data_IF_858476603513
#
_entry.id   IF_858476603513
#
_cell.length_a   1.000
_cell.length_b   1.000
_cell.length_c   1.000
_cell.angle_alpha   90.00
_cell.angle_beta   90.00
_cell.angle_gamma   90.00
#
_symmetry.space_group_name_H-M   'P 1'
#
loop_
_entity.id
_entity.type
_entity.pdbx_description
1 polymer ?
#
# COMPACT_ATOMS: atom_id res chain seq x y z
N UNK A 1 21.44 -17.01 -21.53
CA UNK A 1 21.42 -16.27 -21.79
C UNK A 1 20.58 -15.31 -20.99
N UNK A 2 19.51 -15.54 -19.78
CA UNK A 2 19.05 -14.49 -19.00
C UNK A 2 19.52 -14.72 -17.84
N UNK A 3 20.08 -16.17 -17.44
CA UNK A 3 21.36 -16.27 -16.20
C UNK A 3 22.32 -15.31 -16.67
N UNK A 4 22.54 -15.22 -17.63
CA UNK A 4 23.99 -13.88 -17.45
C UNK A 4 23.67 -12.94 -16.93
N UNK A 5 22.24 -12.49 -17.71
CA UNK A 5 22.20 -11.08 -16.85
C UNK A 5 21.84 -10.82 -15.50
N UNK A 6 20.88 -11.79 -15.13
CA UNK A 6 21.11 -11.95 -13.58
C UNK A 6 22.08 -11.97 -12.49
N UNK A 7 23.20 -12.52 -12.97
CA UNK A 7 24.54 -12.86 -12.61
C UNK A 7 25.30 -11.49 -12.92
N UNK A 8 25.14 -10.89 -13.76
CA UNK A 8 25.94 -9.64 -14.21
C UNK A 8 25.11 -7.98 -12.93
N UNK A 9 23.53 -8.41 -13.01
CA UNK A 9 23.35 -7.65 -12.12
C UNK A 9 23.70 -7.74 -10.57
N UNK A 10 23.42 -9.23 -10.13
CA UNK A 10 24.08 -9.55 -8.62
C UNK A 10 25.60 -8.95 -8.54
N UNK A 11 26.68 -9.04 -9.49
CA UNK A 11 27.72 -8.85 -9.03
C UNK A 11 27.64 -7.28 -9.22
N UNK A 12 27.30 -6.17 -10.15
CA UNK A 12 26.94 -5.29 -9.80
C UNK A 12 26.62 -4.37 -8.82
N UNK A 13 25.71 -5.16 -8.35
CA UNK A 13 24.96 -4.36 -7.23
C UNK A 13 25.89 -4.89 -5.55
N UNK A 14 26.62 -6.02 -6.24
CA UNK A 14 27.73 -6.62 -4.94
C UNK A 14 28.81 -5.34 -4.43
N UNK A 15 29.35 -5.12 -6.00
CA UNK A 15 30.36 -4.25 -5.98
C UNK A 15 30.01 -2.89 -5.79
N UNK A 16 28.68 -2.53 -5.85
CA UNK A 16 28.75 -1.20 -5.07
C UNK A 16 27.67 -0.98 -4.43
N UNK A 17 27.64 -2.33 -3.01
CA UNK A 17 27.31 -2.37 -1.67
C UNK A 17 25.83 -1.96 -1.23
N UNK A 18 24.86 -2.11 -2.60
CA UNK A 18 23.16 -1.74 -2.44
C UNK A 18 23.38 -2.82 -1.55
N UNK A 19 22.18 -2.05 -0.50
CA UNK A 19 21.60 -3.21 0.48
C UNK A 19 20.19 -4.09 -0.24
N UNK A 20 20.36 -5.48 0.26
CA UNK A 20 19.65 -6.30 -0.81
C UNK A 20 17.84 -6.45 -0.29
N UNK A 21 17.49 -5.36 -0.40
CA UNK A 21 15.95 -4.73 -0.22
C UNK A 21 15.39 -4.30 -0.88
N UNK A 22 14.07 -4.17 -1.33
CA UNK A 22 13.48 -3.91 -2.62
C UNK A 22 13.46 -2.27 -2.82
N UNK A 23 13.60 -1.82 -3.21
CA UNK A 23 13.87 -0.24 -3.77
C UNK A 23 14.50 0.24 -2.74
N UNK A 24 15.81 -0.30 -2.19
CA UNK A 24 17.21 0.21 -1.80
C UNK A 24 18.01 0.59 -3.41
N UNK A 25 18.46 1.81 -3.07
CA UNK A 25 19.73 2.19 -3.84
C UNK A 25 20.97 3.21 -3.72
N UNK A 26 21.77 3.32 -4.10
CA UNK A 26 22.92 4.07 -4.21
C UNK A 26 22.94 5.09 -5.16
N UNK A 27 23.32 6.52 -4.57
CA UNK A 27 23.67 7.50 -5.97
C UNK A 27 24.91 8.40 -5.36
N UNK A 28 25.83 8.65 -6.50
CA UNK A 28 26.81 9.78 -6.54
C UNK A 28 26.59 10.41 -7.17
N UNK A 29 26.67 12.13 -6.98
CA UNK A 29 26.90 12.82 -7.65
C UNK A 29 28.22 13.79 -7.38
N UNK A 30 29.31 13.38 -8.39
CA UNK A 30 30.41 13.85 -8.32
C UNK A 30 31.10 14.57 -9.40
N UNK A 31 32.55 15.10 -9.37
CA UNK A 31 32.85 15.49 -10.85
C UNK A 31 32.98 14.63 -11.70
N UNK A 32 33.00 13.36 -12.29
CA UNK A 32 32.40 12.65 -13.36
C UNK A 32 31.65 12.18 -13.89
N UNK A 33 30.38 12.77 -12.97
CA UNK A 33 28.46 12.66 -13.47
C UNK A 33 28.01 12.13 -12.59
N UNK A 34 26.84 11.90 -12.79
CA UNK A 34 25.92 10.63 -11.96
C UNK A 34 25.22 9.32 -11.87
N UNK A 35 25.87 8.72 -10.86
CA UNK A 35 25.73 7.23 -11.06
C UNK A 35 24.47 6.75 -10.31
N UNK A 36 23.17 6.19 -10.41
CA UNK A 36 22.52 5.59 -9.19
C UNK A 36 22.61 4.27 -9.70
N UNK A 37 22.62 3.14 -8.73
CA UNK A 37 22.64 1.67 -8.54
C UNK A 37 21.61 1.39 -7.77
N UNK A 38 20.28 0.91 -8.32
CA UNK A 38 19.26 0.49 -7.76
C UNK A 38 19.71 -1.60 -7.28
N UNK A 39 18.72 -2.17 -6.22
CA UNK A 39 19.08 -2.90 -5.77
C UNK A 39 18.06 -3.80 -7.04
N UNK A 40 16.60 -3.66 -7.70
CA UNK A 40 15.64 -3.87 -8.28
C UNK A 40 15.53 -2.42 -9.04
N UNK A 41 14.40 -2.98 -10.45
CA UNK A 41 13.77 -1.64 -10.83
C UNK A 41 13.46 -0.30 -9.85
N UNK A 42 12.68 -0.91 -9.19
CA UNK A 42 12.36 0.04 -7.88
C UNK A 42 13.25 1.24 -7.03
N UNK A 43 14.76 0.61 -7.03
CA UNK A 43 15.79 1.14 -6.36
C UNK A 43 16.07 1.88 -7.07
N UNK A 44 15.75 1.57 -8.37
CA UNK A 44 16.52 2.37 -9.70
C UNK A 44 15.72 3.85 -9.86
N UNK A 45 14.17 3.85 -9.80
CA UNK A 45 13.29 4.30 -9.89
C UNK A 45 13.29 5.69 -8.74
N UNK A 46 13.65 4.92 -7.85
CA UNK A 46 13.70 5.85 -6.31
C UNK A 46 14.56 6.61 -6.24
N UNK A 47 16.09 6.23 -6.77
CA UNK A 47 17.24 7.18 -7.10
C UNK A 47 16.95 7.97 -8.07
N UNK A 48 16.62 8.01 -9.06
CA UNK A 48 16.08 8.89 -10.15
C UNK A 48 14.48 10.24 -9.24
N UNK A 49 13.83 9.75 -8.48
CA UNK A 49 13.14 10.80 -7.61
C UNK A 49 13.93 11.29 -6.83
N UNK A 50 14.82 10.58 -5.62
CA UNK A 50 15.88 11.68 -5.50
C UNK A 50 16.62 12.44 -6.11
N UNK A 51 17.29 12.19 -7.19
CA UNK A 51 17.60 12.78 -8.05
C UNK A 51 16.87 14.19 -8.65
N UNK A 52 15.43 13.82 -8.90
CA UNK A 52 14.87 15.03 -9.19
C UNK A 52 14.18 15.83 -8.20
N UNK A 53 14.51 15.24 -6.80
CA UNK A 53 13.99 16.20 -5.87
C UNK A 53 15.26 16.91 -5.49
N UNK A 54 16.56 16.62 -5.63
CA UNK A 54 17.93 17.48 -5.61
C UNK A 54 17.83 18.87 -6.82
N UNK A 55 17.75 18.34 -7.91
CA UNK A 55 17.44 19.18 -9.15
C UNK A 55 16.24 20.44 -8.70
N UNK A 56 15.02 20.04 -8.32
CA UNK A 56 14.04 21.12 -8.19
C UNK A 56 14.31 21.85 -7.13
N UNK A 57 15.08 21.55 -5.54
CA UNK A 57 15.71 22.01 -4.64
C UNK A 57 16.97 23.00 -5.29
N UNK A 58 17.48 22.42 -5.93
CA UNK A 58 18.93 23.17 -6.27
C UNK A 58 18.71 24.20 -7.56
N UNK A 59 17.51 24.12 -8.15
CA UNK A 59 17.09 25.22 -9.36
C UNK A 59 16.66 26.94 -8.85
N UNK A 60 16.08 26.15 -6.99
CA UNK A 60 15.53 27.64 -6.73
C UNK A 60 16.74 28.55 -5.89
N UNK A 61 17.44 27.28 -5.26
CA UNK A 61 18.93 28.00 -4.39
C UNK A 61 19.65 28.48 -4.88
N UNK A 62 20.65 27.14 -5.63
CA UNK A 62 22.04 27.71 -6.28
C UNK A 62 22.47 27.76 -8.05
N UNK A 63 21.20 26.73 -8.65
CA UNK A 63 21.46 26.16 -9.40
C UNK A 63 22.74 25.72 -10.14
N UNK A 64 23.32 24.87 -9.05
CA UNK A 64 23.86 23.74 -9.22
C UNK A 64 23.51 22.30 -7.85
N UNK A 65 23.95 21.36 -8.63
CA UNK A 65 23.84 19.89 -7.88
C UNK A 65 24.95 19.86 -6.68
N UNK A 66 24.32 19.83 -5.77
CA UNK A 66 25.69 19.42 -4.47
C UNK A 66 26.66 17.95 -5.06
N UNK A 67 27.61 18.04 -4.67
CA UNK A 67 28.39 16.78 -4.52
C UNK A 67 28.15 15.53 -3.49
N UNK A 68 27.31 14.54 -3.04
CA UNK A 68 27.27 13.62 -2.58
C UNK A 68 27.12 12.69 -2.90
N UNK A 69 26.86 11.69 -1.62
CA UNK A 69 26.72 10.35 -1.87
C UNK A 69 25.20 9.74 -0.71
N UNK A 70 24.54 9.17 -1.37
CA UNK A 70 23.39 8.68 -0.85
C UNK A 70 23.45 6.88 -0.79
N UNK A 71 23.17 6.56 0.27
CA UNK A 71 22.60 4.90 0.31
C UNK A 71 21.88 5.07 1.10
N UNK A 72 20.71 4.68 0.66
CA UNK A 72 19.27 4.92 1.23
C UNK A 72 18.04 3.11 0.44
N UNK A 73 17.15 3.32 1.68
CA UNK A 73 16.26 2.21 1.41
C UNK A 73 15.12 1.90 2.37
N UNK A 74 14.05 2.03 1.87
CA UNK A 74 12.53 2.12 2.80
C UNK A 74 12.85 0.93 3.88
N UNK A 75 12.40 1.48 5.08
CA UNK A 75 12.02 0.95 6.29
C UNK A 75 10.71 -0.38 6.01
N UNK A 76 10.06 -0.20 5.36
CA UNK A 76 8.70 -0.72 5.53
C UNK A 76 8.36 -1.41 4.25
N UNK A 77 8.05 -2.69 3.83
CA UNK A 77 7.61 -2.98 2.70
C UNK A 77 6.74 -2.83 2.39
N UNK A 78 5.61 -2.59 2.42
CA UNK A 78 4.19 -1.71 2.02
C UNK A 78 3.87 -0.42 2.15
N UNK A 79 3.96 0.71 1.86
CA UNK A 79 4.17 1.82 1.62
C UNK A 79 2.80 2.36 0.56
N UNK A 80 1.28 2.36 1.34
CA UNK A 80 0.14 2.05 0.53
C UNK A 80 -0.97 2.96 0.96
N UNK A 81 -1.88 3.13 -0.25
CA UNK A 81 -2.66 4.12 0.35
C UNK A 81 -4.03 3.18 -0.29
N UNK A 82 -5.29 2.86 0.82
CA UNK A 82 -6.51 2.47 0.18
C UNK A 82 -7.64 2.97 0.25
N UNK A 83 -8.26 3.25 -1.19
CA UNK A 83 -9.15 3.60 -1.62
C UNK A 83 -10.60 3.29 -0.90
N UNK A 84 -11.02 3.30 0.47
CA UNK A 84 -12.10 2.65 1.08
C UNK A 84 -12.55 3.21 1.67
N UNK A 85 -12.35 4.55 2.06
CA UNK A 85 -13.61 5.70 2.52
C UNK A 85 -14.62 5.48 2.20
N UNK A 86 -15.63 5.60 2.69
CA UNK A 86 -17.18 6.19 2.42
C UNK A 86 -17.47 7.35 1.85
N UNK A 87 -18.28 7.84 0.75
CA UNK A 87 -18.52 8.70 0.57
C UNK A 87 -18.22 9.43 -1.17
N UNK A 88 -17.92 10.62 -1.68
CA UNK A 88 -17.77 10.69 -2.88
C UNK A 88 -16.35 10.00 -3.43
N UNK A 89 -16.69 8.42 -4.20
CA UNK A 89 -15.03 7.90 -4.53
C UNK A 89 -14.46 8.95 -5.93
N UNK A 90 -13.34 9.19 -5.99
CA UNK A 90 -11.91 9.92 -6.43
C UNK A 90 -12.74 10.07 -8.00
N UNK A 91 -12.32 11.13 -9.05
CA UNK A 91 -12.62 10.50 -10.50
C UNK A 91 -11.20 9.81 -10.63
N UNK A 92 -11.62 10.04 -12.32
CA UNK A 92 -10.24 8.92 -13.00
C UNK A 92 -8.91 10.00 -12.82
N UNK A 93 -8.94 11.27 -12.93
CA UNK A 93 -8.49 12.10 -13.24
C UNK A 93 -7.58 12.33 -11.77
N UNK A 94 -8.15 12.38 -10.48
CA UNK A 94 -7.39 12.41 -9.28
C UNK A 94 -7.18 11.24 -8.81
N UNK A 95 -7.61 9.96 -9.19
CA UNK A 95 -6.67 8.76 -9.18
C UNK A 95 -5.14 8.69 -9.66
N UNK A 96 -5.09 8.81 -11.05
CA UNK A 96 -3.63 9.33 -12.05
C UNK A 96 -3.26 10.64 -11.57
N UNK A 97 -3.51 11.77 -10.56
CA UNK A 97 -2.62 12.77 -9.78
C UNK A 97 -2.01 11.80 -8.90
N UNK A 98 -2.46 10.86 -8.13
CA UNK A 98 -2.42 10.55 -6.91
C UNK A 98 -1.38 9.58 -7.02
N UNK A 99 -1.43 8.49 -8.29
CA UNK A 99 -0.21 7.83 -8.61
C UNK A 99 0.75 8.29 -9.34
N UNK A 100 0.79 9.36 -9.53
CA UNK A 100 2.16 10.37 -10.37
C UNK A 100 2.42 10.78 -8.41
N UNK A 101 1.80 11.39 -7.43
CA UNK A 101 2.27 11.47 -6.12
C UNK A 101 2.81 10.62 -5.31
N UNK A 102 2.49 9.20 -5.83
CA UNK A 102 2.90 8.26 -5.03
C UNK A 102 4.14 7.38 -5.55
N UNK A 103 4.06 7.27 -6.83
CA UNK A 103 5.71 7.46 -7.68
C UNK A 103 6.73 8.28 -6.88
N UNK A 104 6.47 9.47 -6.89
CA UNK A 104 7.12 11.04 -7.19
C UNK A 104 7.50 10.72 -5.37
N UNK A 105 7.09 10.51 -4.78
CA UNK A 105 7.23 10.03 -3.24
C UNK A 105 7.48 8.58 -2.33
N UNK A 106 7.93 7.66 -3.38
CA UNK A 106 7.95 6.49 -3.19
C UNK A 106 7.17 5.57 -2.27
N UNK A 107 6.40 5.90 -1.65
CA UNK A 107 5.29 5.20 -2.18
C UNK A 107 4.82 3.66 -3.07
N UNK A 108 4.25 2.18 -2.49
CA UNK A 108 4.58 1.53 -3.76
C UNK A 108 2.90 0.41 -4.11
N UNK A 109 2.24 0.79 -3.07
CA UNK A 109 0.79 0.03 -3.11
C UNK A 109 -0.38 1.13 -3.22
N UNK A 110 -1.03 0.48 -4.38
CA UNK A 110 -2.42 1.50 -3.94
C UNK A 110 -3.51 0.58 -4.22
N UNK A 111 -4.41 0.44 -3.26
CA UNK A 111 -5.58 -0.60 -3.38
C UNK A 111 -6.97 -0.44 -3.56
N UNK A 112 -7.10 -0.64 -4.36
CA UNK A 112 -8.64 0.35 -5.38
C UNK A 112 -9.96 -0.98 -4.41
N UNK A 113 -10.15 -0.23 -4.05
CA UNK A 113 -11.41 -0.80 -2.79
C UNK A 113 -12.85 0.30 -2.99
N UNK A 114 -12.91 1.34 -4.14
CA UNK A 114 -14.01 2.48 -3.95
C UNK A 114 -15.35 1.80 -3.86
N UNK A 115 -15.70 2.23 -2.51
CA UNK A 115 -17.24 1.96 -1.89
C UNK A 115 -18.35 2.03 -2.83
N UNK A 116 -18.61 2.46 -4.54
CA UNK A 116 -19.44 2.85 -5.02
C UNK A 116 -18.80 1.81 -6.18
N UNK A 117 -17.77 1.01 -6.44
CA UNK A 117 -18.00 -0.54 -7.39
C UNK A 117 -18.67 -1.22 -6.78
N UNK A 118 -19.88 -1.40 -7.90
CA UNK A 118 -20.66 -2.88 -7.47
C UNK A 118 -20.14 -4.17 -7.75
N UNK A 119 -18.77 -3.92 -9.01
CA UNK A 119 -18.22 -4.92 -9.45
C UNK A 119 -17.59 -5.52 -8.60
N UNK A 120 -16.32 -4.94 -7.48
CA UNK A 120 -15.58 -5.39 -6.20
C UNK A 120 -16.71 -5.77 -5.47
N UNK A 121 -17.89 -5.68 -5.38
CA UNK A 121 -18.69 -6.13 -3.92
C UNK A 121 -19.79 -6.62 -4.57
N UNK A 122 -20.89 -6.93 -3.22
CA UNK A 122 -22.01 -6.64 -3.75
C UNK A 122 -22.89 -5.64 -4.34
N UNK A 123 -23.41 -5.87 -5.24
CA UNK A 123 -24.38 -6.95 -5.75
C UNK A 123 -23.78 -7.92 -6.89
N UNK A 124 -22.45 -7.61 -7.39
CA UNK A 124 -22.21 -7.67 -8.83
C UNK A 124 -20.76 -7.86 -8.84
N UNK A 125 -20.11 -8.42 -7.95
CA UNK A 125 -18.51 -9.12 -7.43
C UNK A 125 -18.41 -10.04 -8.37
N UNK A 126 -19.46 -11.08 -8.98
CA UNK A 126 -19.12 -12.09 -9.61
C UNK A 126 -19.75 -11.78 -11.06
N UNK A 127 -20.10 -10.77 -11.66
CA UNK A 127 -19.71 -10.25 -12.70
C UNK A 127 -18.49 -9.36 -13.30
N UNK A 128 -17.81 -9.83 -14.54
CA UNK A 128 -17.20 -8.77 -15.50
C UNK A 128 -17.56 -7.58 -14.98
N UNK A 129 -16.75 -6.65 -15.10
CA UNK A 129 -16.63 -5.35 -15.09
C UNK A 129 -17.17 -4.75 -17.19
N UNK A 130 -18.25 -4.16 -17.29
CA UNK A 130 -18.15 -3.62 -18.07
C UNK A 130 -17.20 -2.70 -18.91
N UNK A 131 -17.39 -2.78 -20.92
CA UNK A 131 -15.63 -2.60 -21.27
C UNK A 131 -15.32 -0.95 -20.99
N UNK A 132 -16.39 0.19 -20.36
CA UNK A 132 -15.47 1.35 -20.29
C UNK A 132 -14.72 1.52 -18.95
N UNK A 133 -15.30 0.84 -17.60
CA UNK A 133 -14.93 0.51 -16.31
C UNK A 133 -13.42 -0.43 -16.28
N UNK A 134 -13.86 -1.38 -16.94
CA UNK A 134 -13.07 -2.48 -17.66
C UNK A 134 -11.17 -1.23 -18.04
N UNK A 135 -11.57 -0.48 -18.72
CA UNK A 135 -10.74 0.17 -19.68
C UNK A 135 -10.41 1.86 -18.56
N UNK A 136 -10.68 1.81 -18.01
CA UNK A 136 -10.20 3.11 -16.97
C UNK A 136 -10.06 2.34 -15.99
N UNK A 137 -9.68 1.34 -15.44
CA UNK A 137 -8.82 0.42 -14.60
C UNK A 137 -7.77 -0.18 -15.05
N UNK A 138 -7.63 -0.64 -16.65
CA UNK A 138 -6.20 -1.06 -17.39
C UNK A 138 -5.59 0.59 -17.58
N UNK A 139 -6.10 1.78 -17.53
CA UNK A 139 -5.37 2.93 -17.59
C UNK A 139 -4.33 3.12 -16.36
N UNK A 140 -5.02 2.98 -14.77
CA UNK A 140 -4.45 3.14 -13.59
C UNK A 140 -3.51 1.94 -13.36
N UNK A 141 -3.69 0.72 -14.01
CA UNK A 141 -2.86 -0.42 -13.77
C UNK A 141 -2.10 0.12 -14.52
N UNK A 142 -1.88 0.63 -15.98
CA UNK A 142 -0.46 1.05 -16.43
C UNK A 142 -0.06 2.26 -15.56
N UNK A 143 -1.03 3.15 -15.13
CA UNK A 143 -0.17 4.52 -14.85
C UNK A 143 0.68 3.95 -13.21
N UNK A 144 0.19 2.81 -12.64
CA UNK A 144 1.12 2.43 -11.21
C UNK A 144 2.05 1.92 -11.59
N UNK A 145 2.27 1.06 -12.48
CA UNK A 145 3.19 0.67 -13.24
C UNK A 145 4.52 1.39 -13.83
N UNK A 146 4.39 2.00 -14.38
CA UNK A 146 5.42 3.80 -14.87
C UNK A 146 5.81 4.76 -13.54
N UNK A 147 5.09 4.30 -12.59
CA UNK A 147 5.03 4.44 -11.24
C UNK A 147 6.10 3.97 -10.24
N UNK A 148 6.34 2.76 -10.25
CA UNK A 148 6.83 1.32 -9.62
C UNK A 148 5.47 1.24 -8.31
N UNK A 149 4.47 1.16 -8.83
CA UNK A 149 3.08 1.26 -7.52
C UNK A 149 2.75 -0.34 -8.05
N UNK A 150 2.27 -0.77 -7.03
CA UNK A 150 1.02 -1.53 -7.19
C UNK A 150 -0.11 -1.49 -7.07
N UNK A 151 -0.88 -1.29 -8.56
CA UNK A 151 -2.35 -1.47 -8.40
C UNK A 151 -2.75 -2.87 -7.77
N UNK A 152 -3.33 -2.68 -6.77
CA UNK A 152 -4.00 -3.78 -5.70
C UNK A 152 -5.48 -4.00 -5.91
N UNK A 153 -6.03 -5.32 -6.85
CA UNK A 153 -7.12 -4.88 -6.97
C UNK A 153 -7.83 -5.53 -5.68
N UNK A 154 -8.81 -4.85 -5.03
CA UNK A 154 -9.78 -5.46 -4.08
C UNK A 154 -10.80 -5.96 -4.09
N UNK A 155 -11.52 -6.89 -3.28
CA UNK A 155 -13.04 -7.87 -4.08
C UNK A 155 -13.30 -7.50 -2.50
N UNK A 156 -14.58 -7.25 -2.38
CA UNK A 156 -15.68 -7.25 -1.22
C UNK A 156 -16.81 -8.52 -0.85
N UNK A 157 -16.44 -9.90 -1.19
CA UNK A 157 -17.73 -10.54 -1.47
C UNK A 157 -18.29 -11.23 -0.32
N UNK A 158 -18.49 -10.54 1.21
CA UNK A 158 -18.36 -11.28 2.27
C UNK A 158 -20.36 -10.71 2.72
N UNK A 159 -20.40 -10.04 2.13
CA UNK A 159 -22.22 -9.61 2.47
C UNK A 159 -23.03 -10.41 1.78
N UNK A 160 -22.57 -11.30 0.73
CA UNK A 160 -23.39 -12.63 0.08
C UNK A 160 -22.91 -13.43 -0.52
N UNK A 161 -21.71 -13.65 -0.23
CA UNK A 161 -20.90 -15.32 -0.55
C UNK A 161 -21.67 -16.54 -0.10
N UNK A 162 -21.91 -17.54 -0.59
CA UNK A 162 -22.43 -18.84 -0.47
C UNK A 162 -21.66 -19.54 0.25
N UNK A 163 -20.68 -19.06 0.29
CA UNK A 163 -19.20 -21.13 0.66
C UNK A 163 -19.80 -21.95 0.27
N UNK A 164 -20.23 -22.00 -1.75
CA UNK A 164 -19.96 -23.24 -2.30
C UNK A 164 -19.04 -23.00 -3.45
N UNK A 165 -18.94 -24.14 -4.14
CA UNK A 165 -18.32 -24.24 -5.33
C UNK A 165 -18.06 -23.06 -6.45
N UNK A 166 -19.55 -22.87 -6.79
CA UNK A 166 -20.30 -21.72 -8.06
C UNK A 166 -19.25 -20.65 -7.35
N UNK A 167 -19.22 -20.10 -6.17
CA UNK A 167 -19.19 -18.77 -5.44
C UNK A 167 -17.65 -18.70 -5.90
N UNK A 168 -16.96 -19.76 -5.43
CA UNK A 168 -15.76 -20.28 -5.39
C UNK A 168 -14.75 -20.00 -7.30
N UNK A 169 -15.69 -20.90 -7.64
CA UNK A 169 -15.23 -20.64 -9.40
C UNK A 169 -15.66 -19.33 -9.77
N UNK A 170 -16.79 -18.18 -9.76
CA UNK A 170 -16.82 -17.32 -9.80
C UNK A 170 -15.91 -16.15 -9.16
N UNK A 171 -15.08 -16.05 -8.17
CA UNK A 171 -14.19 -15.77 -7.37
C UNK A 171 -12.84 -15.69 -8.57
N UNK A 172 -12.81 -16.95 -8.52
CA UNK A 172 -11.40 -17.19 -9.37
C UNK A 172 -11.33 -16.76 -10.69
N UNK A 173 -12.40 -16.69 -11.49
CA UNK A 173 -13.03 -16.39 -12.87
C UNK A 173 -12.69 -14.79 -12.53
N UNK A 174 -13.22 -14.39 -11.43
CA UNK A 174 -13.22 -12.64 -11.35
C UNK A 174 -11.09 -12.12 -11.51
N UNK A 175 -10.48 -12.94 -10.74
CA UNK A 175 -9.21 -12.89 -10.56
C UNK A 175 -8.62 -12.95 -11.70
N UNK A 176 -8.96 -13.95 -12.54
CA UNK A 176 -8.42 -14.26 -13.93
C UNK A 176 -8.68 -12.96 -14.77
N UNK A 177 -10.03 -12.57 -15.11
CA UNK A 177 -10.25 -11.20 -16.07
C UNK A 177 -9.62 -10.28 -15.38
N UNK A 178 -9.09 -9.72 -13.89
CA UNK A 178 -8.43 -8.56 -13.33
C UNK A 178 -6.52 -8.90 -13.88
N UNK A 179 -6.42 -9.93 -13.78
CA UNK A 179 -5.04 -10.37 -14.44
C UNK A 179 -4.96 -10.25 -15.15
N UNK A 180 -5.87 -10.71 -16.47
CA UNK A 180 -5.58 -10.35 -17.95
C UNK A 180 -6.06 -9.01 -18.23
N UNK A 181 -6.40 -8.25 -17.24
CA UNK A 181 -6.00 -6.92 -17.55
C UNK A 181 -4.99 -5.82 -17.00
N UNK A 182 -3.87 -6.61 -16.04
CA UNK A 182 -2.46 -6.76 -15.79
C UNK A 182 -2.85 -6.73 -14.76
N UNK A 183 -3.77 -6.57 -13.70
CA UNK A 183 -3.36 -6.68 -12.08
C UNK A 183 -2.55 -7.98 -11.87
N UNK A 184 -1.49 -7.83 -10.52
CA UNK A 184 -0.62 -8.41 -10.57
C UNK A 184 -0.56 -8.42 -8.50
N UNK A 185 -1.26 -7.77 -8.18
CA UNK A 185 -1.60 -7.73 -6.76
C UNK A 185 -2.99 -7.74 -6.25
N UNK A 186 -3.63 -8.52 -5.48
CA UNK A 186 -5.17 -8.74 -4.62
C UNK A 186 -5.52 -8.45 -3.59
N UNK A 187 -6.63 -8.20 -3.28
CA UNK A 187 -7.02 -8.32 -1.70
C UNK A 187 -8.40 -8.92 -1.75
N UNK A 188 -8.90 -9.32 -0.89
CA UNK A 188 -9.99 -9.67 0.09
C UNK A 188 -10.30 -8.79 1.05
N UNK A 189 -11.42 -8.24 1.06
CA UNK A 189 -12.12 -7.35 1.97
C UNK A 189 -13.19 -8.05 2.86
N UNK A 190 -13.10 -8.61 3.99
CA UNK A 190 -14.47 -8.78 4.79
C UNK A 190 -15.10 -7.86 6.39
N UNK A 191 -14.25 -6.62 5.67
CA UNK A 191 -14.65 -5.60 6.30
C UNK A 191 -16.17 -5.13 6.39
N UNK A 192 -16.72 -4.68 7.87
CA UNK A 192 -17.97 -3.97 7.86
C UNK A 192 -19.24 -4.55 7.02
N UNK A 193 -19.28 -6.60 7.44
CA UNK A 193 -20.06 -7.28 7.19
C UNK A 193 -20.78 -7.84 8.25
N UNK A 194 -21.64 -8.89 8.16
CA UNK A 194 -22.50 -9.63 8.99
C UNK A 194 -22.66 -10.59 8.55
N UNK A 195 -23.29 -12.00 9.29
CA UNK A 195 -24.22 -13.15 8.81
C UNK A 195 -22.88 -13.87 8.43
N UNK A 196 -23.40 -14.68 7.70
CA UNK A 196 -22.30 -16.23 7.31
C UNK A 196 -21.17 -15.68 6.77
N UNK A 197 -20.42 -14.46 5.72
CA UNK A 197 -19.61 -13.49 5.49
C UNK A 197 -18.59 -13.40 6.52
N UNK A 198 -18.82 -13.86 7.98
CA UNK A 198 -17.93 -13.28 9.24
C UNK A 198 -17.08 -14.55 9.60
N UNK A 199 -17.50 -15.85 9.01
CA UNK A 199 -17.06 -17.09 9.34
C UNK A 199 -15.33 -17.03 9.28
N UNK A 200 -14.88 -16.80 10.21
CA UNK A 200 -13.13 -16.48 9.91
C UNK A 200 -12.11 -18.50 9.53
N UNK A 201 -13.03 -19.46 9.58
CA UNK A 201 -12.58 -20.49 9.08
C UNK A 201 -12.86 -20.31 7.83
N UNK A 202 -14.40 -20.44 7.22
CA UNK A 202 -14.59 -20.08 5.82
C UNK A 202 -13.80 -18.93 5.00
N UNK A 203 -13.07 -18.10 5.46
CA UNK A 203 -12.43 -17.05 5.45
C UNK A 203 -11.22 -16.89 4.95
N UNK A 204 -10.47 -18.25 6.10
CA UNK A 204 -8.90 -18.11 5.88
C UNK A 204 -9.10 -20.26 4.61
N UNK A 205 -9.62 -21.07 4.21
CA UNK A 205 -9.78 -21.93 3.62
C UNK A 205 -9.96 -21.37 2.41
N UNK A 206 -10.87 -20.29 1.92
CA UNK A 206 -11.08 -19.64 0.62
C UNK A 206 -9.60 -19.05 0.17
N UNK A 207 -9.26 -17.95 0.88
CA UNK A 207 -7.94 -17.44 1.12
C UNK A 207 -6.63 -18.23 0.99
N UNK A 208 -6.66 -19.52 1.11
CA UNK A 208 -5.83 -20.62 1.26
C UNK A 208 -5.81 -21.30 0.12
N UNK A 209 -7.05 -21.82 -0.40
CA UNK A 209 -7.17 -22.64 -1.79
C UNK A 209 -6.62 -21.29 -2.94
N UNK A 210 -7.26 -20.05 -2.82
CA UNK A 210 -6.83 -18.77 -4.18
C UNK A 210 -5.53 -18.90 -3.77
N UNK A 211 -4.97 -18.92 -2.80
CA UNK A 211 -3.41 -18.87 -3.02
C UNK A 211 -2.91 -19.88 -3.60
N UNK A 212 -3.16 -20.95 -3.52
CA UNK A 212 -2.56 -22.40 -3.87
C UNK A 212 -2.77 -22.77 -5.57
N UNK A 213 -4.67 -22.43 -5.92
CA UNK A 213 -5.19 -21.95 -7.14
C UNK A 213 -4.70 -21.25 -8.15
N UNK A 214 -4.58 -20.16 -7.89
CA UNK A 214 -4.22 -18.48 -8.29
C UNK A 214 -3.38 -17.96 -8.22
N UNK A 215 -2.40 -17.42 -7.01
CA UNK A 215 -1.37 -16.89 -7.00
C UNK A 215 -0.16 -17.84 -7.77
N UNK A 216 -0.10 -18.68 -6.42
CA UNK A 216 1.65 -20.00 -7.12
C UNK A 216 0.92 -20.37 -8.21
N UNK A 217 0.06 -20.67 -8.88
CA UNK A 217 -0.28 -21.47 -10.27
C UNK A 217 0.19 -19.98 -11.41
N UNK A 218 -0.32 -18.64 -11.11
CA UNK A 218 0.25 -17.77 -11.95
C UNK A 218 1.72 -17.39 -11.82
N UNK A 219 2.34 -17.48 -10.58
CA UNK A 219 3.94 -17.80 -10.61
C UNK A 219 4.32 -16.20 -10.68
N UNK A 220 3.53 -15.09 -10.98
CA UNK A 220 4.03 -13.47 -11.34
C UNK A 220 2.72 -12.82 -10.27
N UNK A 221 1.42 -13.57 -9.74
CA UNK A 221 1.42 -12.70 -8.50
C UNK A 221 2.39 -12.25 -7.80
N UNK A 222 2.21 -10.94 -7.44
CA UNK A 222 3.05 -10.83 -6.28
C UNK A 222 2.95 -10.86 -4.71
N UNK A 223 1.48 -10.70 -4.65
CA UNK A 223 0.92 -10.74 -3.38
C UNK A 223 -0.68 -11.08 -3.19
N UNK A 224 -1.40 -11.50 -2.07
CA UNK A 224 -2.59 -11.63 -1.36
C UNK A 224 -2.75 -10.77 0.11
N UNK A 225 -3.57 -9.90 0.15
CA UNK A 225 -3.89 -9.70 1.68
C UNK A 225 -5.35 -9.49 1.84
N UNK A 226 -5.50 -9.04 3.00
CA UNK A 226 -6.80 -9.99 3.27
C UNK A 226 -7.19 -8.82 4.47
N UNK A 227 -8.15 -8.30 4.29
CA UNK A 227 -9.15 -7.37 5.79
C UNK A 227 -9.85 -8.28 6.32
N UNK A 228 -9.87 -9.01 7.22
CA UNK A 228 -10.48 -9.66 8.36
C UNK A 228 -11.83 -9.20 8.42
N UNK A 229 -12.91 -9.77 9.66
CA UNK A 229 -14.12 -8.99 9.44
C UNK A 229 -13.55 -8.60 11.26
N UNK A 230 -13.07 -9.14 12.13
CA UNK A 230 -12.11 -8.21 13.13
C UNK A 230 -11.41 -7.24 13.01
N UNK A 231 -11.09 -6.47 12.14
CA UNK A 231 -10.22 -6.05 11.67
C UNK A 231 -9.44 -5.02 13.03
N UNK A 232 -10.09 -4.53 13.98
CA UNK A 232 -9.96 -3.80 15.23
C UNK A 232 -10.25 -4.51 16.68
N UNK A 233 -9.25 -4.13 17.56
CA UNK A 233 -9.64 -4.74 18.97
C UNK A 233 -10.90 -4.33 19.38
N UNK A 234 -11.45 -3.25 19.08
CA UNK A 234 -12.87 -2.63 19.41
C UNK A 234 -13.92 -4.06 19.66
N UNK A 235 -14.07 -4.68 18.43
CA UNK A 235 -14.99 -6.18 18.27
C UNK A 235 -14.15 -7.32 18.29
N UNK A 236 -12.52 -7.26 17.88
CA UNK A 236 -12.21 -8.75 18.32
C UNK A 236 -12.58 -9.03 20.08
N UNK A 237 -12.14 -10.48 19.57
CA UNK A 237 -12.24 -11.35 20.70
C UNK A 237 -10.88 -11.03 21.16
N UNK A 238 -11.46 -10.21 22.88
CA UNK A 238 -10.12 -9.74 23.60
C UNK A 238 -8.98 -10.86 24.62
N UNK A 239 -10.21 -11.63 24.30
CA UNK A 239 -9.16 -13.35 24.77
C UNK A 239 -7.66 -13.28 23.19
N UNK A 240 -6.95 -14.83 23.59
CA UNK A 240 -6.22 -14.94 23.05
C UNK A 240 -6.39 -15.73 21.49
N UNK A 241 -7.82 -16.44 22.35
CA UNK A 241 -8.80 -16.94 20.80
C UNK A 241 -9.73 -16.59 20.35
N UNK A 242 -10.20 -16.92 19.35
CA UNK A 242 -11.08 -16.02 18.22
C UNK A 242 -10.68 -16.31 17.02
N UNK A 243 -11.46 -15.55 16.27
CA UNK A 243 -11.24 -15.08 14.51
C UNK A 243 -9.60 -14.71 14.09
N UNK A 244 -8.82 -14.20 14.81
CA UNK A 244 -7.72 -13.50 14.86
C UNK A 244 -6.64 -14.66 14.70
N UNK A 245 -6.74 -15.56 16.52
CA UNK A 245 -5.93 -16.65 16.09
C UNK A 245 -6.04 -17.81 14.68
N UNK A 246 -7.42 -17.71 14.63
CA UNK A 246 -7.99 -19.07 13.33
C UNK A 246 -7.01 -18.36 11.97
N UNK A 247 -6.91 -17.01 12.11
CA UNK A 247 -5.95 -16.83 10.81
C UNK A 247 -4.40 -16.47 11.01
N UNK A 248 -4.05 -16.48 12.41
CA UNK A 248 -2.84 -16.89 13.11
C UNK A 248 -2.14 -18.20 12.59
N UNK A 249 -2.94 -19.32 12.72
CA UNK A 249 -3.07 -20.96 12.92
C UNK A 249 -2.84 -21.35 11.74
N UNK A 250 -4.04 -20.69 10.50
CA UNK A 250 -4.84 -21.79 9.49
C UNK A 250 -4.22 -20.94 8.53
N UNK A 251 -3.82 -19.57 7.99
CA UNK A 251 -3.75 -19.14 7.04
C UNK A 251 -2.34 -18.95 6.38
N UNK A 252 -2.20 -19.12 4.78
CA UNK A 252 -1.11 -19.20 4.18
C UNK A 252 0.06 -18.42 4.52
N UNK A 253 0.96 -18.24 5.24
CA UNK A 253 1.83 -17.05 5.70
C UNK A 253 2.12 -15.79 4.42
N UNK A 254 2.09 -16.40 3.11
CA UNK A 254 2.48 -15.41 2.42
C UNK A 254 1.05 -14.09 2.62
N UNK A 255 0.34 -14.59 2.97
CA UNK A 255 -0.79 -13.37 2.99
C UNK A 255 -1.01 -12.32 3.83
N UNK A 256 -0.72 -11.56 3.60
CA UNK A 256 -0.56 -10.38 4.99
C UNK A 256 -2.00 -9.84 5.00
N UNK A 257 -2.20 -9.60 6.22
CA UNK A 257 -3.39 -9.01 6.92
C UNK A 257 -3.88 -7.79 7.33
N UNK A 258 -4.52 -7.06 7.27
CA UNK A 258 -4.81 -5.81 7.55
C UNK A 258 -5.26 -5.87 9.35
N UNK A 259 -4.94 -4.75 10.23
CA UNK A 259 -5.45 -4.54 11.35
C UNK A 259 -5.37 -2.73 11.31
N UNK A 260 -6.40 -2.33 11.54
CA UNK A 260 -6.85 -0.77 12.39
C UNK A 260 -6.34 -0.34 13.14
N UNK A 261 -6.30 -0.83 14.18
CA UNK A 261 -5.55 -0.93 15.91
C UNK A 261 -6.69 -1.27 16.84
N UNK A 262 -5.97 -0.53 18.18
CA UNK A 262 -7.37 -0.71 19.54
C UNK A 262 -8.71 -0.24 18.83
N UNK A 263 -9.01 0.91 18.18
CA UNK A 263 -10.57 1.58 17.76
C UNK A 263 -9.94 1.69 15.98
N UNK A 264 -11.20 1.51 15.30
CA UNK A 264 -10.90 1.97 13.69
C UNK A 264 -10.03 3.10 13.66
N UNK A 265 -10.60 4.44 14.38
CA UNK A 265 -9.50 5.15 13.69
C UNK A 265 -8.30 5.57 15.09
N UNK A 266 -6.96 4.53 15.10
CA UNK A 266 -6.20 4.30 16.22
C UNK A 266 -4.87 5.19 15.91
N UNK A 267 -4.19 5.89 16.69
CA UNK A 267 -2.75 6.05 16.34
C UNK A 267 -1.91 4.10 16.77
N UNK A 268 -0.73 4.67 16.07
CA UNK A 268 0.04 2.94 15.78
C UNK A 268 1.65 3.08 16.65
N UNK A 269 0.53 1.92 17.71
CA UNK A 269 1.32 2.08 18.78
C UNK A 269 1.80 0.52 19.12
N UNK A 270 3.31 0.46 19.54
CA UNK A 270 3.76 -0.92 19.81
C UNK A 270 2.78 -2.17 20.69
N UNK A 271 1.98 -1.24 21.78
CA UNK A 271 1.08 -1.78 22.20
C UNK A 271 0.01 -2.80 21.43
N UNK A 272 -0.23 -1.90 20.14
CA UNK A 272 -1.38 -2.32 19.29
C UNK A 272 -1.10 -3.54 18.33
N UNK A 273 0.27 -3.42 17.72
CA UNK A 273 0.96 -4.64 17.27
C UNK A 273 1.26 -5.58 17.77
N UNK A 274 1.88 -5.47 18.73
CA UNK A 274 2.26 -7.29 20.13
C UNK A 274 0.69 -7.25 19.97
N UNK A 275 -0.20 -6.55 20.53
CA UNK A 275 -1.48 -7.01 20.90
C UNK A 275 -2.42 -7.94 19.25
N UNK A 276 -1.93 -7.68 18.22
CA UNK A 276 -2.58 -8.68 16.75
C UNK A 276 -1.50 -9.42 16.67
N UNK A 277 -0.39 -9.31 16.47
CA UNK A 277 0.51 -9.94 15.82
C UNK A 277 0.64 -11.19 16.68
N UNK A 278 0.47 -11.26 17.99
CA UNK A 278 0.64 -12.40 19.02
C UNK A 278 -0.30 -13.17 18.26
N UNK A 279 -1.58 -13.03 17.78
CA UNK A 279 -2.68 -13.27 17.66
C UNK A 279 -2.62 -13.92 15.89
N UNK A 280 -2.22 -13.31 14.69
CA UNK A 280 -2.36 -13.55 13.85
C UNK A 280 -0.92 -14.02 13.26
N UNK A 281 0.08 -14.42 13.96
CA UNK A 281 1.51 -15.09 14.21
C UNK A 281 2.32 -14.05 12.93
N UNK A 282 1.84 -12.48 12.98
CA UNK A 282 2.98 -12.42 11.65
C UNK A 282 2.83 -10.64 11.87
N UNK A 283 3.93 -10.11 11.43
CA UNK A 283 3.62 -8.61 11.65
C UNK A 283 2.23 -7.80 10.85
N UNK A 284 1.50 -7.19 11.21
CA UNK A 284 0.06 -6.59 10.91
C UNK A 284 0.86 -5.80 9.74
N UNK A 285 -0.46 -5.50 8.46
CA UNK A 285 -0.26 -4.70 7.58
C UNK A 285 -1.47 -3.46 7.92
N UNK A 286 -0.97 -2.20 8.99
CA UNK A 286 -1.71 -1.24 9.24
C UNK A 286 -2.22 -0.62 8.60
N UNK A 287 -3.60 -0.95 8.59
CA UNK A 287 -4.64 -0.37 7.46
C UNK A 287 -4.90 1.05 8.72
N UNK A 288 -4.35 2.15 8.06
CA UNK A 288 -4.46 3.44 9.36
C UNK A 288 -5.85 4.31 8.16
N UNK A 289 -6.85 4.58 9.35
CA UNK A 289 -7.86 5.52 9.26
C UNK A 289 -7.47 6.84 9.54
N UNK A 290 -6.71 7.76 8.47
CA UNK A 290 -6.33 8.92 8.54
C UNK A 290 -5.61 9.10 7.14
N UNK A 291 -5.72 10.69 6.13
CA UNK A 291 -7.15 11.16 6.99
C UNK A 291 -8.22 11.21 6.95
N UNK A 292 -8.75 10.28 6.71
CA UNK A 292 -10.34 10.03 6.46
C UNK A 292 -11.13 10.64 7.14
N UNK A 293 -11.90 11.18 6.51
CA UNK A 293 -13.24 12.12 7.03
C UNK A 293 -14.23 11.51 6.85
N UNK A 294 -14.68 10.41 6.28
CA UNK A 294 -16.27 9.91 6.34
C UNK A 294 -16.86 9.80 7.18
N UNK A 295 -16.52 9.77 8.53
CA UNK A 295 -17.47 10.10 9.64
C UNK A 295 -18.29 11.33 9.97
N UNK A 296 -16.92 12.45 9.31
CA UNK A 296 -17.55 13.87 9.55
C UNK A 296 -17.21 14.34 8.49
N UNK A 297 -18.23 14.39 7.38
CA UNK A 297 -17.47 14.87 5.57
C UNK A 297 -17.55 16.77 5.81
N UNK A 298 -17.88 17.10 6.58
CA UNK A 298 -18.05 18.18 6.63
C UNK A 298 -16.16 19.48 7.18
N UNK A 299 -15.20 18.34 7.07
CA UNK A 299 -14.00 18.70 7.82
C UNK A 299 -13.28 18.02 6.88
N UNK A 300 -11.41 19.28 6.67
CA UNK A 300 -10.41 18.47 5.87
C UNK A 300 -9.44 18.13 6.99
N UNK A 301 -9.30 17.13 7.30
CA UNK A 301 -7.92 16.94 8.06
C UNK A 301 -6.46 17.64 7.68
N UNK A 302 -5.91 18.85 8.08
CA UNK A 302 -4.58 19.26 7.68
C UNK A 302 -4.39 19.32 8.64
N UNK A 303 -2.58 19.39 8.88
CA UNK A 303 -1.87 19.27 9.70
C UNK A 303 -0.68 18.52 10.01
N UNK A 304 0.59 18.46 11.02
CA UNK A 304 1.57 17.56 11.18
C UNK A 304 0.72 16.11 11.31
N UNK A 305 0.86 15.40 10.52
CA UNK A 305 0.65 13.62 10.51
C UNK A 305 1.31 12.95 11.71
N UNK A 306 0.82 13.26 12.98
CA UNK A 306 0.59 12.58 14.14
C UNK A 306 0.32 11.30 14.30
N UNK A 307 0.93 10.75 15.27
CA UNK A 307 -0.09 8.85 15.76
C UNK A 307 0.89 8.12 15.12
N UNK A 308 2.21 8.02 14.82
CA UNK A 308 2.97 7.23 14.30
C UNK A 308 3.57 7.37 14.94
N UNK A 309 4.13 5.98 15.93
CA UNK A 309 5.15 5.23 16.67
C UNK A 309 6.48 5.47 15.97
N UNK A 310 7.77 5.77 16.06
CA UNK A 310 9.20 6.16 15.41
C UNK A 310 10.01 4.62 16.61
N UNK A 311 9.55 4.15 17.47
CA UNK A 311 10.43 3.67 17.92
C UNK A 311 9.95 1.60 17.06
N UNK A 312 9.49 1.57 15.99
CA UNK A 312 8.96 0.45 15.43
C UNK A 312 9.76 0.18 13.96
N UNK A 313 9.96 -1.28 13.41
CA UNK A 313 10.41 -1.27 12.43
C UNK A 313 9.98 -2.62 11.83
N UNK A 314 10.07 -3.43 10.70
CA UNK A 314 9.98 -4.27 9.83
C UNK A 314 9.63 -5.22 10.35
N UNK A 315 10.03 -5.33 11.44
CA UNK A 315 9.25 -6.90 12.40
C UNK A 315 8.08 -6.81 13.32
N UNK A 316 7.99 -5.61 13.57
CA UNK A 316 6.59 -4.92 13.90
C UNK A 316 5.40 -5.11 12.82
N UNK A 317 5.91 -4.59 11.72
CA UNK A 317 4.58 -4.14 10.98
C UNK A 317 4.99 -4.45 9.58
N UNK A 318 4.62 -5.06 8.32
CA UNK A 318 4.88 -5.12 7.21
C UNK A 318 4.80 -3.69 6.16
N UNK A 319 3.79 -2.91 7.00
CA UNK A 319 3.31 -1.73 6.10
C UNK A 319 2.51 -1.08 6.42
N UNK A 320 2.07 0.31 5.96
CA UNK A 320 0.55 1.06 6.19
C UNK A 320 -0.02 1.26 4.91
N UNK A 321 -0.83 1.30 4.74
CA UNK A 321 -2.06 1.21 3.61
C UNK A 321 -3.00 2.93 4.34
N UNK A 322 -2.60 3.94 4.29
CA UNK A 322 -2.98 5.11 4.60
C UNK A 322 -4.67 5.21 4.24
N UNK A 323 -5.72 5.17 4.87
CA UNK A 323 -7.31 5.64 4.58
C UNK A 323 -7.27 7.02 3.89
N UNK A 324 -7.71 7.32 2.83
CA UNK A 324 -7.35 9.02 2.85
C UNK A 324 -8.51 10.03 2.83
N UNK A 325 -8.96 10.92 2.17
CA UNK A 325 -10.53 11.52 3.10
C UNK A 325 -10.85 11.38 1.17
N UNK A 326 -12.05 11.65 0.72
CA UNK A 326 -13.12 11.86 -0.17
C UNK A 326 -12.21 12.72 -1.36
N UNK A 327 -11.87 13.91 -0.75
CA UNK A 327 -10.34 15.26 -1.18
C UNK A 327 -9.62 14.78 -1.50
N UNK A 328 -9.22 14.05 -2.60
CA UNK A 328 -7.80 13.33 -2.91
C UNK A 328 -7.21 13.78 -3.14
N UNK A 329 -6.71 15.31 -3.59
CA UNK A 329 -6.10 16.59 -3.97
C UNK A 329 -5.79 16.78 -2.24
N UNK A 330 -6.65 17.72 -1.66
CA UNK A 330 -6.61 17.61 -0.16
C UNK A 330 -5.40 16.60 0.73
N UNK A 331 -6.36 15.44 0.20
CA UNK A 331 -5.05 13.99 1.25
C UNK A 331 -3.44 14.05 0.78
N UNK A 332 -3.40 14.70 -0.53
CA UNK A 332 -1.55 14.36 -0.62
C UNK A 332 -0.63 14.64 0.71
N UNK A 333 -0.90 15.91 1.27
CA UNK A 333 -0.38 16.41 2.51
C UNK A 333 0.31 15.71 3.44
N UNK A 334 -1.36 14.92 4.00
CA UNK A 334 -1.04 13.84 5.14
C UNK A 334 -0.27 12.54 4.24
N UNK A 335 -0.88 12.33 3.30
CA UNK A 335 0.05 11.12 2.33
C UNK A 335 1.04 11.41 1.92
N UNK A 336 2.15 12.55 2.38
CA UNK A 336 3.55 13.14 2.33
C UNK A 336 3.89 13.19 3.53
N UNK A 337 3.49 12.66 4.84
CA UNK A 337 3.96 12.49 6.02
C UNK A 337 4.05 10.81 5.82
N UNK A 338 2.56 10.20 5.88
CA UNK A 338 3.25 8.49 5.36
C UNK A 338 3.79 8.33 4.89
N UNK A 339 3.95 8.91 3.33
CA UNK A 339 5.38 8.44 2.93
C UNK A 339 6.64 8.34 3.13
N UNK A 340 6.66 9.84 3.64
CA UNK A 340 8.31 9.85 4.85
C UNK A 340 8.44 8.83 6.16
N UNK A 341 7.41 8.95 7.01
CA UNK A 341 7.32 8.13 7.35
C UNK A 341 7.55 6.58 7.46
N UNK A 342 7.06 5.64 6.11
CA UNK A 342 7.10 4.66 5.91
C UNK A 342 8.41 4.36 5.08
N UNK A 343 8.94 5.50 4.41
CA UNK A 343 10.56 5.02 4.44
C UNK A 343 11.74 5.09 5.09
N UNK A 344 11.62 6.04 6.46
CA UNK A 344 12.51 6.10 7.33
C UNK A 344 11.77 6.92 8.38
N UNK A 345 11.71 5.38 9.43
CA UNK A 345 10.70 5.69 10.67
C UNK A 345 11.41 6.50 11.62
N UNK A 346 12.16 5.91 12.14
CA UNK A 346 13.16 6.30 12.91
C UNK A 346 13.53 8.00 12.87
N UNK A 347 13.66 8.49 11.63
CA UNK A 347 13.65 9.73 11.26
C UNK A 347 13.00 11.07 11.14
N UNK A 348 12.09 9.88 11.04
CA UNK A 348 10.26 11.13 10.84
C UNK A 348 10.24 12.16 12.10
N UNK A 349 9.78 13.33 11.79
CA UNK A 349 9.58 14.06 12.77
C UNK A 349 8.31 15.12 11.95
N UNK A 350 6.85 14.60 12.56
CA UNK A 350 5.50 15.37 12.03
C UNK A 350 5.55 16.64 11.76
N UNK A 351 6.43 17.62 12.43
CA UNK A 351 6.50 19.10 12.54
C UNK A 351 7.78 19.76 10.60
N UNK A 352 8.71 18.86 10.88
CA UNK A 352 9.57 18.95 9.92
C UNK A 352 9.20 18.38 8.40
N UNK A 353 8.55 17.29 8.70
CA UNK A 353 7.66 16.95 7.54
C UNK A 353 6.93 17.50 7.08
N UNK A 354 5.80 18.64 7.69
CA UNK A 354 4.42 19.44 7.16
C UNK A 354 5.20 20.30 6.75
N UNK A 355 6.16 21.07 7.33
CA UNK A 355 6.75 22.42 6.94
C UNK A 355 7.45 22.33 5.22
N UNK A 356 8.43 20.81 5.06
CA UNK A 356 8.36 20.38 4.01
C UNK A 356 7.61 20.49 3.00
N UNK A 357 6.24 19.62 3.77
CA UNK A 357 5.33 19.13 2.29
C UNK A 357 4.18 20.26 2.09
N UNK A 358 4.60 21.46 3.26
CA UNK A 358 3.90 22.43 2.35
C UNK A 358 4.78 23.14 1.78
N UNK A 359 6.08 23.25 1.51
CA UNK A 359 7.20 23.70 0.76
C UNK A 359 6.82 23.13 -0.91
N UNK A 360 6.83 21.76 -0.54
CA UNK A 360 6.68 20.99 -1.75
C UNK A 360 5.23 20.81 -2.62
N UNK A 361 4.30 20.97 -2.00
CA UNK A 361 3.02 20.68 -2.78
C UNK A 361 2.30 21.68 -2.58
N UNK A 362 2.51 23.13 -1.70
CA UNK A 362 1.73 24.26 -1.50
C UNK A 362 3.09 25.25 -1.55
N UNK A 363 3.68 25.89 -2.46
CA UNK A 363 4.83 26.91 -2.56
C UNK A 363 4.43 27.94 -2.08
N UNK A 364 3.13 28.31 -2.66
CA UNK A 364 2.54 29.73 -2.38
C UNK A 364 1.58 30.30 -1.29
N UNK A 365 1.52 28.71 -0.86
CA UNK A 365 0.28 28.89 0.57
C UNK A 365 1.70 28.94 2.29
N UNK A 366 2.71 28.18 1.59
CA UNK A 366 4.00 28.95 2.10
C UNK A 366 4.30 30.05 2.90
N UNK A 367 4.03 30.66 2.28
CA UNK A 367 4.46 32.81 1.86
C UNK A 367 3.39 33.74 2.56
N UNK A 368 2.10 32.59 2.91
CA UNK A 368 0.93 33.18 3.71
C UNK A 368 0.90 32.90 4.67
#
# INVERSE_FOLDING_TARGET
>A
HLCDRRQRQMCIRDRYGVKPVSGAYRMNIGKNGISIVGYDERGAFYGLQTLRQLVESSATVTGELPYVEIDDYPDLKYRGVVEGFYGTPWSHEVRMSLIDFYGKFKMNSYLYGPKDDPYHSCPNWRLPYPEKEAGNIKELIEACKRNRVDFVWAIHPGQDIKWNEEDYQNLVNKFNLMYDLGVRAFALFFDDISGEGTNPVKQTELLNRLTKDFVKSKGDVAYLTVCPTDYSKLWANPTPQGSLAIYGETLDPSIEVFWTGDVVCSDLTPETLDWVNSRIKRPAYFWWNYPVTDYVRNIILQGPVYGLNTSLDSNDLCGIASNPMEHGEASKLALYGVADYTWNIAAYNPIDNWERGLGELMPKAREA
#
